data_IF_561314632718
#
_entry.id   IF_561314632718
#
_cell.length_a   1.000
_cell.length_b   1.000
_cell.length_c   1.000
_cell.angle_alpha   90.00
_cell.angle_beta   90.00
_cell.angle_gamma   90.00
#
_symmetry.space_group_name_H-M   'P 1'
#
loop_
_entity.id
_entity.type
_entity.pdbx_description
1 polymer ?
#
# COMPACT_ATOMS: atom_id res chain seq x y z
N UNK A 1 -23.42 -19.54 14.42
CA UNK A 1 -23.88 -18.61 15.28
C UNK A 1 -24.46 -17.35 14.93
N UNK A 2 -25.09 -17.23 15.87
CA UNK A 2 -26.41 -15.96 15.62
C UNK A 2 -25.60 -14.65 16.12
N UNK A 3 -25.83 -13.47 15.48
CA UNK A 3 -25.46 -12.45 15.43
C UNK A 3 -26.76 -11.16 16.12
N UNK A 4 -25.79 -10.96 16.91
CA UNK A 4 -26.61 -9.54 17.42
C UNK A 4 -26.46 -8.20 17.60
N UNK A 5 -27.27 -7.16 18.00
CA UNK A 5 -27.01 -5.92 17.29
C UNK A 5 -26.30 -5.23 18.63
N UNK A 6 -25.32 -4.65 18.46
CA UNK A 6 -24.59 -4.14 19.35
C UNK A 6 -24.13 -2.24 19.45
N UNK A 7 -24.56 -2.42 18.16
CA UNK A 7 -25.24 -0.54 18.11
C UNK A 7 -26.12 -0.84 16.26
N UNK A 8 -27.29 0.06 16.07
CA UNK A 8 -28.45 0.00 15.35
C UNK A 8 -28.05 -0.65 13.86
N UNK A 9 -26.66 -0.30 13.41
CA UNK A 9 -26.12 -0.89 11.85
C UNK A 9 -25.07 -1.63 12.21
N UNK A 10 -24.20 -2.08 13.69
CA UNK A 10 -23.50 -3.40 13.78
C UNK A 10 -23.87 -4.43 14.07
N UNK A 11 -23.54 -5.40 13.63
CA UNK A 11 -23.93 -6.76 14.17
C UNK A 11 -22.69 -7.90 14.54
N UNK A 12 -22.42 -8.54 16.09
CA UNK A 12 -21.44 -9.20 15.83
C UNK A 12 -22.09 -10.38 16.70
N UNK A 13 -21.16 -11.79 16.39
CA UNK A 13 -21.23 -12.87 17.28
C UNK A 13 -21.14 -12.60 18.80
N UNK A 14 -20.83 -13.09 19.91
CA UNK A 14 -20.80 -13.03 21.38
C UNK A 14 -19.41 -13.28 21.40
N UNK A 15 -18.67 -14.37 20.28
CA UNK A 15 -17.44 -14.29 20.54
C UNK A 15 -16.32 -13.41 19.60
N UNK A 16 -17.13 -13.05 18.59
CA UNK A 16 -16.68 -11.73 18.16
C UNK A 16 -16.47 -10.49 18.87
N UNK A 17 -17.08 -10.21 19.51
CA UNK A 17 -17.51 -9.04 20.69
C UNK A 17 -16.44 -9.59 21.70
N UNK A 18 -16.34 -10.61 22.28
CA UNK A 18 -15.44 -10.87 23.57
C UNK A 18 -14.35 -10.89 22.32
N UNK A 19 -13.58 -11.12 21.93
CA UNK A 19 -12.88 -10.59 21.38
C UNK A 19 -12.06 -9.52 20.92
N UNK A 20 -13.01 -9.03 20.23
CA UNK A 20 -12.69 -7.07 20.69
C UNK A 20 -12.40 -6.90 21.88
N UNK A 21 -13.16 -6.85 22.36
CA UNK A 21 -13.09 -6.91 24.02
C UNK A 21 -11.72 -6.52 24.62
N UNK A 22 -11.11 -8.14 24.81
CA UNK A 22 -10.29 -8.42 25.30
C UNK A 22 -8.97 -7.39 24.10
N UNK A 23 -9.26 -7.32 22.98
CA UNK A 23 -7.81 -6.84 22.07
C UNK A 23 -8.07 -5.56 22.50
N UNK A 24 -8.84 -4.79 22.58
CA UNK A 24 -9.09 -3.29 22.61
C UNK A 24 -9.34 -2.43 24.03
N UNK A 25 -10.13 -3.69 24.73
CA UNK A 25 -10.39 -2.85 25.92
C UNK A 25 -11.94 -2.07 25.57
N UNK A 26 -12.93 -2.08 27.05
CA UNK A 26 -13.85 -1.35 26.97
C UNK A 26 -14.32 0.08 25.74
N UNK A 27 -13.08 1.19 26.38
CA UNK A 27 -13.12 2.18 25.86
C UNK A 27 -13.00 2.29 24.48
N UNK A 28 -12.13 1.82 24.13
CA UNK A 28 -11.42 1.90 22.85
C UNK A 28 -12.86 1.02 21.66
N UNK A 29 -13.54 -0.55 22.23
CA UNK A 29 -14.06 -0.62 21.37
C UNK A 29 -15.39 0.03 21.27
N UNK A 30 -15.85 0.81 22.31
CA UNK A 30 -16.89 1.57 22.60
C UNK A 30 -16.88 2.72 21.34
N UNK A 31 -15.79 3.31 21.18
CA UNK A 31 -15.86 4.41 20.60
C UNK A 31 -15.54 3.44 18.92
N UNK A 32 -14.89 2.49 18.95
CA UNK A 32 -14.79 1.73 17.03
C UNK A 32 -16.17 1.10 17.28
N UNK A 33 -17.18 1.05 17.65
CA UNK A 33 -18.25 0.53 17.38
C UNK A 33 -19.44 1.75 16.87
N UNK A 34 -19.59 2.90 17.47
CA UNK A 34 -20.08 4.51 17.01
C UNK A 34 -19.57 4.71 16.26
N UNK A 35 -18.52 5.22 16.10
CA UNK A 35 -17.91 5.40 14.98
C UNK A 35 -18.08 4.45 13.35
N UNK A 36 -18.80 3.24 13.51
CA UNK A 36 -18.83 2.14 12.40
C UNK A 36 -20.14 2.06 12.41
N UNK A 37 -21.25 2.87 13.02
CA UNK A 37 -22.17 2.81 13.17
C UNK A 37 -22.29 4.19 12.46
N UNK A 38 -22.35 5.18 12.37
CA UNK A 38 -22.47 6.22 12.02
C UNK A 38 -21.80 6.30 10.92
N UNK A 39 -20.75 5.79 10.71
CA UNK A 39 -20.51 5.55 9.24
C UNK A 39 -21.20 5.04 8.15
N UNK A 40 -21.94 3.78 8.64
CA UNK A 40 -23.00 3.31 8.10
C UNK A 40 -24.55 3.65 8.50
N UNK A 41 -24.56 5.08 8.75
CA UNK A 41 -26.22 6.10 8.58
C UNK A 41 -25.64 7.10 8.13
N UNK A 42 -24.35 7.35 7.94
CA UNK A 42 -23.86 8.63 6.71
C UNK A 42 -23.68 8.13 5.50
N UNK A 43 -23.20 6.56 5.55
CA UNK A 43 -23.55 5.99 3.94
C UNK A 43 -23.85 4.62 4.18
N UNK A 44 -25.46 4.88 3.76
CA UNK A 44 -26.59 4.02 3.79
C UNK A 44 -25.92 2.50 2.74
N UNK A 45 -25.31 3.24 1.47
CA UNK A 45 -24.55 2.09 0.98
C UNK A 45 -23.60 1.19 1.72
N UNK A 46 -22.71 1.37 2.53
CA UNK A 46 -22.23 0.75 3.75
C UNK A 46 -22.94 -0.34 4.49
N UNK A 47 -24.12 -0.81 4.52
CA UNK A 47 -24.47 -1.19 5.10
C UNK A 47 -24.62 -2.53 4.64
N UNK A 48 -25.07 -2.02 3.08
CA UNK A 48 -24.68 -3.55 2.54
C UNK A 48 -23.12 -4.08 1.98
N UNK A 49 -22.27 -3.11 2.00
CA UNK A 49 -20.89 -3.58 1.75
C UNK A 49 -20.14 -3.93 2.49
N UNK A 50 -20.79 -3.58 3.95
CA UNK A 50 -19.51 -4.02 4.75
C UNK A 50 -19.92 -5.70 5.33
N UNK A 51 -18.99 -6.58 5.04
CA UNK A 51 -19.82 -8.02 4.85
C UNK A 51 -19.58 -8.30 5.89
N UNK A 52 -18.63 -7.98 6.79
CA UNK A 52 -18.25 -8.21 8.56
C UNK A 52 -17.89 -6.83 9.04
N UNK A 53 -18.81 -6.95 10.01
CA UNK A 53 -18.69 -6.00 11.50
C UNK A 53 -17.36 -6.01 11.80
N UNK A 54 -17.19 -7.53 12.34
CA UNK A 54 -15.99 -8.17 13.19
C UNK A 54 -14.71 -7.79 12.74
N UNK A 55 -14.77 -7.89 11.10
CA UNK A 55 -13.54 -7.87 10.69
C UNK A 55 -13.43 -5.80 10.33
N UNK A 56 -14.57 -5.15 9.97
CA UNK A 56 -14.46 -3.63 9.95
C UNK A 56 -13.90 -3.07 11.04
N UNK A 57 -14.50 -3.71 12.75
CA UNK A 57 -13.90 -3.18 13.83
C UNK A 57 -12.64 -3.30 14.12
N UNK A 58 -12.26 -4.43 13.33
CA UNK A 58 -10.66 -4.96 13.65
C UNK A 58 -9.75 -4.55 13.11
N UNK A 59 -10.51 -3.65 11.82
CA UNK A 59 -9.15 -2.91 10.59
C UNK A 59 -9.90 -1.61 11.17
N UNK A 60 -10.46 -0.68 11.83
CA UNK A 60 -10.74 0.56 12.69
C UNK A 60 -9.67 0.95 13.35
N UNK A 61 -8.70 1.86 13.04
CA UNK A 61 -7.66 1.84 13.49
C UNK A 61 -6.41 1.16 13.58
N UNK A 62 -6.25 0.28 12.49
CA UNK A 62 -5.13 -0.59 11.69
C UNK A 62 -4.62 0.38 11.27
N UNK A 63 -2.94 0.53 11.71
CA UNK A 63 -2.18 1.68 11.02
C UNK A 63 -2.37 2.04 9.57
N UNK A 64 -2.60 3.10 9.47
CA UNK A 64 -2.73 3.00 7.84
C UNK A 64 -0.97 3.38 7.72
N UNK A 65 -0.80 2.18 6.27
CA UNK A 65 0.43 1.94 6.26
C UNK A 65 1.23 3.82 5.71
N UNK A 66 2.64 3.95 5.53
CA UNK A 66 3.02 5.41 5.74
C UNK A 66 3.63 5.01 4.36
N UNK A 67 3.77 6.46 3.41
CA UNK A 67 4.91 6.45 2.91
C UNK A 67 6.14 6.87 3.47
N UNK A 68 7.65 5.90 2.97
CA UNK A 68 9.10 6.43 3.26
C UNK A 68 9.48 7.88 3.06
N UNK A 69 8.99 8.87 3.67
CA UNK A 69 9.08 10.31 3.70
C UNK A 69 11.24 10.79 3.69
N UNK A 70 11.79 9.91 4.28
CA UNK A 70 13.28 9.86 4.59
C UNK A 70 14.29 9.34 3.64
N UNK A 71 14.85 10.06 2.94
CA UNK A 71 15.64 9.66 1.98
C UNK A 71 16.45 8.92 2.56
N UNK A 72 17.01 8.82 3.74
CA UNK A 72 18.17 7.85 3.88
C UNK A 72 17.38 6.73 4.87
N UNK A 73 16.13 6.37 5.37
CA UNK A 73 15.72 5.35 5.42
C UNK A 73 15.26 4.77 4.10
N UNK A 74 14.88 5.40 2.85
CA UNK A 74 14.91 4.85 1.16
C UNK A 74 16.24 3.96 0.88
N UNK A 75 17.86 4.85 1.07
CA UNK A 75 18.97 4.65 0.69
C UNK A 75 19.23 3.10 1.92
N UNK A 76 18.84 3.08 3.47
CA UNK A 76 18.65 1.75 4.16
C UNK A 76 18.00 0.85 4.12
N UNK A 77 16.53 1.06 3.35
CA UNK A 77 16.35 0.09 2.94
C UNK A 77 16.72 -0.82 1.83
N UNK A 78 17.20 -0.18 0.88
CA UNK A 78 18.09 -1.11 -0.03
C UNK A 78 18.98 -1.24 0.19
N UNK A 79 20.07 -0.72 0.91
CA UNK A 79 20.98 -1.87 1.31
C UNK A 79 20.90 -2.74 2.30
N UNK A 80 19.55 -3.22 2.73
CA UNK A 80 19.14 -4.44 3.85
C UNK A 80 18.35 -4.89 2.90
N UNK A 81 17.24 -4.93 1.79
CA UNK A 81 17.03 -6.04 1.13
C UNK A 81 18.21 -6.56 -0.31
N UNK A 82 19.00 -5.71 -0.68
CA UNK A 82 20.32 -5.89 -0.97
C UNK A 82 21.04 -6.78 -0.70
N UNK A 83 21.76 -6.52 0.35
CA UNK A 83 22.41 -7.97 1.53
C UNK A 83 21.70 -9.07 1.28
N UNK A 84 20.37 -9.03 1.60
CA UNK A 84 19.39 -10.33 1.22
C UNK A 84 19.55 -10.21 0.54
N UNK A 85 19.29 -10.26 -0.93
CA UNK A 85 18.56 -10.91 -2.20
C UNK A 85 19.07 -9.71 -3.44
N UNK A 86 19.28 -9.26 -4.27
CA UNK A 86 18.99 -8.47 -5.42
C UNK A 86 17.82 -8.65 -6.01
N UNK A 87 16.74 -9.75 -6.19
CA UNK A 87 15.94 -9.76 -6.08
C UNK A 87 14.53 -9.01 -4.82
N UNK A 88 14.97 -9.27 -4.15
CA UNK A 88 14.48 -8.20 -3.34
C UNK A 88 14.76 -6.71 -3.16
N UNK A 89 15.82 -6.14 -3.72
CA UNK A 89 16.50 -4.83 -3.48
C UNK A 89 15.55 -4.26 -4.72
N UNK A 90 15.37 -5.29 -5.84
CA UNK A 90 14.82 -4.57 -7.39
C UNK A 90 13.71 -4.92 -6.89
N UNK A 91 12.50 -5.58 -6.21
CA UNK A 91 11.38 -5.56 -6.12
C UNK A 91 10.91 -4.17 -5.24
N UNK A 92 11.43 -3.63 -4.28
CA UNK A 92 11.85 -2.05 -4.04
C UNK A 92 11.73 -1.14 -4.44
N UNK A 93 13.13 -1.50 -5.41
CA UNK A 93 13.48 -0.35 -6.40
C UNK A 93 11.90 -0.01 -7.76
N UNK A 94 11.91 -0.96 -8.54
CA UNK A 94 10.43 -1.34 -9.09
C UNK A 94 9.30 -0.45 -8.38
N UNK A 95 8.92 -0.72 -7.26
CA UNK A 95 7.90 -0.51 -6.07
C UNK A 95 7.68 1.21 -6.13
N UNK A 96 9.23 1.45 -5.63
CA UNK A 96 9.21 2.47 -5.54
C UNK A 96 9.19 3.71 -6.83
N UNK A 97 9.39 3.13 -7.82
CA UNK A 97 9.62 4.06 -9.28
C UNK A 97 8.94 3.79 -9.73
N UNK A 98 7.58 2.71 -9.75
CA UNK A 98 6.60 2.91 -11.10
C UNK A 98 5.06 3.10 -10.14
N UNK A 99 5.50 2.88 -8.67
CA UNK A 99 4.18 3.10 -8.02
C UNK A 99 2.88 2.26 -8.31
N UNK A 100 3.16 1.26 -9.07
CA UNK A 100 2.63 -0.01 -9.06
C UNK A 100 2.15 -0.35 -7.86
N UNK A 101 0.44 -1.40 -7.80
CA UNK A 101 0.32 -2.07 -7.05
C UNK A 101 1.23 -3.28 -6.68
N UNK A 102 1.45 -3.81 -5.72
CA UNK A 102 2.38 -5.28 -5.16
C UNK A 102 1.90 -5.97 -5.71
N UNK A 103 0.57 -6.37 -5.96
CA UNK A 103 -0.58 -7.68 -6.56
C UNK A 103 0.09 -7.58 -8.08
N UNK A 104 -0.07 -6.43 -8.63
CA UNK A 104 0.38 -6.05 -10.25
C UNK A 104 1.96 -5.92 -10.74
N UNK A 105 2.87 -6.14 -9.74
CA UNK A 105 4.38 -5.99 -9.73
C UNK A 105 4.80 -7.05 -9.86
N UNK A 106 4.63 -8.28 -8.67
CA UNK A 106 4.96 -9.53 -8.72
C UNK A 106 4.58 -10.24 -9.96
N UNK A 107 3.50 -10.26 -10.79
CA UNK A 107 3.74 -11.20 -11.65
C UNK A 107 4.44 -11.06 -12.79
N UNK A 108 5.13 -9.79 -12.98
CA UNK A 108 5.88 -9.33 -14.47
C UNK A 108 7.08 -10.15 -14.66
N UNK A 109 7.10 -9.97 -16.06
CA UNK A 109 7.97 -11.10 -16.60
C UNK A 109 9.10 -9.85 -17.39
N UNK A 110 10.07 -10.62 -17.67
CA UNK A 110 11.04 -9.60 -18.53
C UNK A 110 10.79 -9.34 -19.61
N UNK A 111 9.97 -10.23 -20.39
CA UNK A 111 9.61 -9.36 -21.70
C UNK A 111 8.44 -8.09 -21.46
N UNK A 112 7.66 -7.85 -20.27
CA UNK A 112 7.01 -6.82 -19.74
C UNK A 112 7.73 -5.49 -19.25
N UNK A 113 9.00 -6.07 -18.98
CA UNK A 113 10.46 -4.34 -18.67
C UNK A 113 11.05 -4.20 -19.40
N UNK A 114 12.02 -5.80 -20.41
CA UNK A 114 12.83 -5.86 -20.90
C UNK A 114 12.63 -4.93 -22.51
N UNK A 115 13.66 -3.73 -23.14
CA UNK A 115 13.66 -3.19 -23.78
C UNK A 115 12.15 -2.28 -23.92
N UNK A 116 11.57 -2.34 -23.03
CA UNK A 116 10.07 -1.53 -23.35
C UNK A 116 10.48 0.10 -22.25
N UNK A 117 9.09 0.66 -22.91
CA UNK A 117 9.28 2.27 -22.22
C UNK A 117 8.48 2.34 -21.44
N UNK A 118 7.28 1.17 -21.09
CA UNK A 118 5.96 1.47 -20.63
C UNK A 118 5.97 -0.16 -19.71
N UNK A 119 5.34 -0.63 -18.86
CA UNK A 119 4.70 -1.93 -18.50
C UNK A 119 2.85 -1.45 -18.68
N UNK A 120 2.51 -2.30 -19.35
CA UNK A 120 1.36 -2.26 -19.90
C UNK A 120 0.63 -3.57 -19.44
N UNK A 121 -0.82 -2.93 -18.93
CA UNK A 121 -1.29 -3.48 -17.45
C UNK A 121 -3.20 -3.56 -17.99
N UNK A 122 -3.68 -4.52 -18.62
CA UNK A 122 -5.21 -4.66 -18.73
C UNK A 122 -6.06 -4.49 -17.70
N UNK A 123 -6.70 -3.66 -16.78
CA UNK A 123 -8.07 -3.82 -15.96
C UNK A 123 -8.88 -4.57 -15.52
N UNK A 124 -9.03 -5.85 -15.21
CA UNK A 124 -9.86 -6.95 -15.33
C UNK A 124 -11.15 -6.35 -15.21
N UNK A 125 -11.74 -5.50 -14.40
CA UNK A 125 -12.68 -4.72 -14.41
C UNK A 125 -13.56 -4.04 -15.27
N UNK A 126 -12.50 -2.87 -15.40
CA UNK A 126 -12.83 -1.99 -16.72
C UNK A 126 -12.45 -2.03 -18.10
N UNK A 127 -11.98 -3.28 -18.06
CA UNK A 127 -10.79 -3.52 -19.55
C UNK A 127 -10.31 -2.59 -20.08
N UNK A 128 -9.80 -1.67 -18.98
CA UNK A 128 -9.20 -0.58 -19.37
C UNK A 128 -7.62 -0.99 -19.37
N UNK A 129 -7.11 0.23 -20.31
CA UNK A 129 -5.03 -0.45 -19.89
C UNK A 129 -4.87 0.77 -19.98
N UNK A 130 -3.95 0.39 -18.63
CA UNK A 130 -3.17 1.33 -17.77
C UNK A 130 -1.51 1.22 -18.69
N UNK A 131 -0.83 2.55 -18.47
CA UNK A 131 0.28 2.38 -19.03
C UNK A 131 1.59 2.71 -17.59
N UNK A 132 2.46 2.45 -17.63
CA UNK A 132 3.28 3.08 -16.56
C UNK A 132 4.48 3.32 -16.91
N UNK A 133 5.07 4.15 -16.88
CA UNK A 133 6.55 4.57 -17.34
C UNK A 133 7.52 4.15 -16.83
N UNK A 134 8.34 3.47 -17.56
CA UNK A 134 9.71 2.99 -16.95
C UNK A 134 11.38 4.40 -17.71
N UNK A 135 10.94 4.91 -16.34
CA UNK A 135 11.69 6.23 -16.32
C UNK A 135 13.28 5.70 -17.01
N UNK A 136 13.83 6.64 -17.50
CA UNK A 136 15.59 6.26 -18.11
C UNK A 136 16.74 5.80 -17.14
N UNK A 137 16.48 5.81 -15.96
CA UNK A 137 17.37 4.91 -14.70
C UNK A 137 16.68 3.90 -14.58
N UNK A 138 15.81 3.84 -14.23
CA UNK A 138 15.20 2.50 -14.09
C UNK A 138 15.33 1.42 -14.70
N UNK A 139 14.93 1.76 -16.71
CA UNK A 139 15.32 0.94 -17.23
C UNK A 139 16.93 0.69 -17.46
N UNK A 140 17.49 1.48 -17.19
CA UNK A 140 18.92 0.91 -16.79
C UNK A 140 19.14 -0.22 -15.86
N UNK A 141 18.76 0.18 -14.60
CA UNK A 141 18.35 -0.90 -13.39
C UNK A 141 17.94 -1.69 -14.09
N UNK A 142 16.84 -2.04 -14.93
CA UNK A 142 16.18 -3.14 -15.31
C UNK A 142 17.24 -4.14 -16.17
N UNK A 143 17.77 -3.23 -17.13
CA UNK A 143 18.84 -4.08 -18.33
C UNK A 143 19.95 -4.90 -17.63
N UNK A 144 20.25 -3.93 -16.38
CA UNK A 144 21.15 -4.92 -15.30
C UNK A 144 20.61 -5.99 -14.45
N UNK A 145 19.38 -5.63 -14.10
CA UNK A 145 18.92 -7.09 -13.13
C UNK A 145 18.39 -8.19 -14.15
N UNK A 146 17.80 -8.45 -15.32
CA UNK A 146 18.05 -9.07 -16.21
C UNK A 146 19.06 -9.67 -17.27
N UNK A 147 19.97 -9.13 -17.18
CA UNK A 147 20.91 -9.78 -17.98
C UNK A 147 21.17 -11.32 -18.43
N UNK A 148 21.45 -12.13 -16.65
CA UNK A 148 21.35 -13.76 -17.01
C UNK A 148 19.72 -14.21 -16.52
N UNK A 149 18.70 -13.65 -17.65
CA UNK A 149 17.39 -13.75 -17.15
C UNK A 149 16.67 -14.06 -18.77
N UNK A 150 16.19 -15.00 -19.27
CA UNK A 150 14.96 -15.47 -20.17
C UNK A 150 13.63 -14.22 -20.32
N UNK A 151 13.26 -14.38 -21.03
CA UNK A 151 12.37 -13.21 -21.86
C UNK A 151 11.00 -13.83 -20.83
N UNK A 152 10.82 -15.10 -20.60
CA UNK A 152 9.84 -15.44 -19.88
C UNK A 152 9.73 -15.72 -18.28
N UNK A 153 10.54 -15.44 -17.56
CA UNK A 153 11.30 -15.79 -16.32
C UNK A 153 10.65 -14.70 -15.54
N UNK A 154 10.37 -15.01 -14.65
CA UNK A 154 9.24 -13.76 -13.85
C UNK A 154 10.98 -12.82 -12.54
N UNK A 155 10.37 -11.88 -13.08
CA UNK A 155 10.84 -10.89 -12.32
C UNK A 155 11.07 -10.90 -10.63
N UNK A 156 10.11 -11.80 -10.07
CA UNK A 156 10.31 -11.53 -8.37
C UNK A 156 9.75 -13.16 -8.14
N UNK A 157 10.81 -13.86 -8.58
CA UNK A 157 10.44 -15.78 -8.57
C UNK A 157 10.51 -16.13 -6.65
N UNK A 158 9.85 -16.63 -6.72
CA UNK A 158 9.86 -18.05 -5.21
C UNK A 158 10.99 -19.43 -5.62
N UNK A 159 11.87 -19.07 -5.02
CA UNK A 159 12.79 -20.16 -4.81
C UNK A 159 12.44 -21.85 -4.83
N UNK A 160 11.68 -21.35 -3.88
CA UNK A 160 10.67 -22.99 -3.65
C UNK A 160 9.43 -23.37 -5.15
N UNK A 161 9.54 -22.97 -5.90
CA UNK A 161 8.49 -22.78 -6.97
C UNK A 161 8.66 -22.33 -8.29
N UNK A 162 9.56 -21.71 -8.97
CA UNK A 162 9.67 -20.86 -9.88
C UNK A 162 8.66 -19.63 -9.98
N UNK A 163 7.66 -19.97 -9.78
CA UNK A 163 6.44 -18.76 -9.35
C UNK A 163 6.72 -17.61 -8.63
N UNK A 164 5.83 -16.59 -9.65
CA UNK A 164 5.96 -15.15 -8.13
C UNK A 164 5.62 -15.72 -6.76
N UNK A 165 6.87 -14.78 -6.03
CA UNK A 165 6.45 -14.59 -4.87
C UNK A 165 5.01 -14.32 -4.90
N UNK A 166 4.20 -15.12 -3.41
CA UNK A 166 3.24 -14.80 -2.47
C UNK A 166 3.14 -13.38 -2.41
N UNK A 167 1.99 -12.37 -2.49
CA UNK A 167 1.71 -11.14 -1.70
C UNK A 167 1.76 -10.94 -0.42
N UNK A 168 1.77 -12.35 0.83
CA UNK A 168 1.98 -12.15 1.58
C UNK A 168 3.47 -12.29 2.31
N UNK A 169 4.55 -13.14 1.39
CA UNK A 169 5.93 -13.42 1.41
C UNK A 169 6.48 -12.07 1.09
N UNK A 170 6.17 -10.96 -0.45
CA UNK A 170 6.73 -9.95 -0.23
C UNK A 170 6.68 -8.93 0.76
N UNK A 171 5.56 -9.03 1.42
CA UNK A 171 4.76 -8.09 2.62
C UNK A 171 5.50 -8.74 3.61
N UNK A 172 6.20 -9.75 4.23
CA UNK A 172 7.20 -10.22 5.01
C UNK A 172 8.62 -9.89 5.12
N UNK A 173 8.60 -9.99 4.12
CA UNK A 173 10.18 -9.63 3.33
C UNK A 173 10.81 -8.07 3.39
N UNK A 174 9.76 -7.57 2.78
CA UNK A 174 9.65 -5.80 2.98
C UNK A 174 9.35 -5.21 4.23
N UNK A 175 8.72 -5.31 4.96
CA UNK A 175 8.17 -4.91 6.65
C UNK A 175 8.81 -5.76 7.43
N UNK A 176 9.80 -6.61 7.08
CA UNK A 176 11.00 -6.98 7.90
C UNK A 176 12.41 -6.10 7.70
N UNK A 177 12.51 -6.18 6.90
CA UNK A 177 13.71 -4.72 6.46
C UNK A 177 13.17 -3.73 6.88
N UNK A 178 12.16 -3.00 6.13
CA UNK A 178 11.76 -1.69 7.05
C UNK A 178 11.69 -1.89 8.25
N UNK A 179 11.50 -2.72 9.46
CA UNK A 179 11.51 -3.00 11.04
C UNK A 179 12.91 -2.75 11.61
N UNK A 180 13.98 -3.17 10.61
CA UNK A 180 15.66 -3.60 10.65
C UNK A 180 16.32 -1.83 10.67
N UNK A 181 15.44 -1.31 9.87
CA UNK A 181 15.71 0.61 9.28
C UNK A 181 14.99 1.22 9.97
N UNK A 182 14.04 1.35 11.38
CA UNK A 182 13.46 2.47 11.83
C UNK A 182 12.61 2.68 10.89
N UNK A 183 12.15 2.50 10.09
CA UNK A 183 10.64 2.45 9.46
C UNK A 183 9.45 1.97 10.10
N UNK A 184 8.39 2.78 10.91
CA UNK A 184 7.09 2.29 11.52
C UNK A 184 5.83 2.18 10.03
N UNK A 185 5.11 1.52 10.75
CA UNK A 185 3.85 1.42 9.48
C UNK A 185 4.19 0.85 8.69
N UNK A 186 5.48 0.28 8.18
CA UNK A 186 4.99 -0.66 6.48
C UNK A 186 4.29 -1.51 6.13
N UNK A 187 4.12 -1.24 4.99
CA UNK A 187 3.21 -2.23 4.35
C UNK A 187 2.83 -2.38 2.80
N UNK A 188 1.37 -3.34 2.53
CA UNK A 188 1.76 -3.47 0.92
C UNK A 188 1.68 -2.53 -0.05
N UNK A 189 1.15 -1.58 0.70
CA UNK A 189 1.21 -0.05 0.23
C UNK A 189 2.26 0.66 0.03
N UNK A 190 2.93 0.59 0.77
CA UNK A 190 3.99 1.33 1.64
C UNK A 190 5.10 2.02 0.14
N UNK A 191 5.31 1.28 -0.19
CA UNK A 191 5.98 1.94 -1.77
C UNK A 191 5.26 2.42 -2.67
N UNK A 192 4.36 2.25 -3.23
CA UNK A 192 3.10 2.76 -3.65
C UNK A 192 3.13 4.41 -3.26
N UNK A 193 2.61 4.47 -1.84
CA UNK A 193 2.76 5.62 -1.42
C UNK A 193 4.07 6.29 -1.30
N UNK A 194 4.96 5.79 -1.34
CA UNK A 194 6.47 6.40 -1.23
C UNK A 194 6.49 6.80 -2.88
N UNK A 195 6.54 6.49 -3.31
CA UNK A 195 6.48 6.92 -4.93
C UNK A 195 5.54 8.60 -5.38
N UNK A 196 4.55 8.35 -4.63
CA UNK A 196 3.48 9.73 -4.80
C UNK A 196 3.61 10.39 -3.57
N UNK A 197 3.86 10.15 -2.46
CA UNK A 197 4.76 11.67 -1.62
C UNK A 197 5.84 12.23 -2.36
N UNK A 198 6.73 11.46 -2.98
CA UNK A 198 8.02 11.90 -3.79
C UNK A 198 7.70 12.33 -4.63
N UNK A 199 6.93 11.59 -5.92
CA UNK A 199 6.34 12.74 -6.84
C UNK A 199 5.33 14.13 -6.53
N UNK A 200 4.57 13.94 -5.85
CA UNK A 200 3.79 15.44 -5.42
C UNK A 200 4.82 16.30 -4.66
N UNK A 201 6.24 15.47 -3.96
CA UNK A 201 6.47 16.74 -3.31
C UNK A 201 7.86 17.50 -4.12
N UNK A 202 7.91 16.90 -5.37
CA UNK A 202 8.86 17.19 -6.41
C UNK A 202 7.89 18.44 -7.70
N UNK A 203 7.12 17.72 -8.08
CA UNK A 203 5.91 18.23 -8.95
C UNK A 203 5.04 19.14 -8.31
N UNK A 204 4.54 18.99 -7.19
CA UNK A 204 2.85 19.56 -6.67
C UNK A 204 2.17 19.26 -7.78
N UNK A 205 1.77 18.45 -8.66
CA UNK A 205 0.43 18.49 -9.28
C UNK A 205 0.15 17.39 -8.61
N UNK A 206 -0.97 17.38 -8.13
CA UNK A 206 -2.08 16.14 -7.27
C UNK A 206 -3.12 15.82 -8.58
N UNK A 207 -3.95 16.43 -9.62
CA UNK A 207 -4.32 16.04 -10.58
C UNK A 207 -3.56 14.96 -11.58
N UNK A 208 -2.37 15.39 -11.77
CA UNK A 208 -1.51 14.32 -12.68
C UNK A 208 -1.57 12.73 -11.58
N UNK A 209 -1.04 12.87 -10.36
CA UNK A 209 -1.02 11.62 -9.46
C UNK A 209 -2.25 11.11 -9.19
N UNK A 210 -3.58 12.01 -9.39
CA UNK A 210 -4.38 11.33 -9.17
C UNK A 210 -4.81 10.23 -10.44
N UNK A 211 -4.29 10.61 -11.93
CA UNK A 211 -4.49 10.12 -13.27
C UNK A 211 -3.70 8.94 -13.11
N UNK A 212 -2.19 9.26 -12.28
CA UNK A 212 -1.42 7.77 -12.31
C UNK A 212 -2.05 6.71 -11.15
N UNK A 213 -2.39 7.10 -10.20
CA UNK A 213 -3.27 6.33 -8.80
C UNK A 213 -4.71 5.98 -9.37
N UNK A 214 -5.26 6.17 -10.44
CA UNK A 214 -6.75 6.15 -11.04
C UNK A 214 -7.45 6.76 -9.48
N UNK A 215 -7.09 7.30 -8.94
CA UNK A 215 -8.20 7.98 -7.76
C UNK A 215 -9.37 8.61 -7.92
N UNK A 216 -10.42 8.83 -7.62
CA UNK A 216 -11.68 9.55 -8.11
C UNK A 216 -11.83 11.10 -7.45
N UNK A 217 -10.69 11.41 -6.81
CA UNK A 217 -10.52 13.27 -6.45
C UNK A 217 -9.11 13.15 -6.31
N UNK A 218 -8.41 14.35 -5.73
CA UNK A 218 -7.03 14.95 -5.50
C UNK A 218 -7.10 14.81 -3.99
N UNK A 219 -8.35 14.88 -3.30
CA UNK A 219 -8.40 15.08 -2.07
C UNK A 219 -7.97 13.54 -1.43
N UNK A 220 -8.35 12.33 -2.08
CA UNK A 220 -8.42 11.14 -1.62
C UNK A 220 -6.78 10.66 -1.80
N UNK A 221 -6.31 11.54 -2.98
CA UNK A 221 -5.28 11.16 -3.73
C UNK A 221 -3.98 11.92 -2.46
N UNK A 222 -4.28 13.53 -2.02
CA UNK A 222 -3.17 13.60 -1.18
C UNK A 222 -3.60 13.14 0.27
N UNK A 223 -4.60 12.29 0.55
CA UNK A 223 -5.04 11.56 2.35
C UNK A 223 -3.77 10.03 2.07
N UNK A 224 -4.51 9.86 0.74
CA UNK A 224 -3.26 8.53 0.41
C UNK A 224 -1.74 8.42 0.69
N UNK A 225 -1.38 9.47 -0.38
CA UNK A 225 0.22 9.43 0.56
C UNK A 225 0.39 10.49 1.69
N UNK A 226 -0.07 10.51 2.46
CA UNK A 226 -0.04 11.56 3.68
C UNK A 226 0.16 12.80 3.88
N UNK A 227 -0.05 13.49 2.77
CA UNK A 227 0.49 15.15 2.61
C UNK A 227 -0.44 15.85 3.32
N UNK A 228 -1.41 15.62 3.35
CA UNK A 228 -2.94 16.42 4.68
C UNK A 228 -2.47 16.69 5.77
N UNK A 229 -1.95 15.35 6.00
CA UNK A 229 -1.49 15.13 7.84
C UNK A 229 -0.14 16.55 7.84
N UNK A 230 0.79 15.76 6.79
CA UNK A 230 2.14 17.10 7.03
C UNK A 230 2.01 17.98 7.01
N UNK A 231 1.27 18.62 5.75
CA UNK A 231 0.47 20.28 5.91
C UNK A 231 -0.05 20.84 7.07
N UNK A 232 -0.95 19.77 7.95
CA UNK A 232 -1.85 20.29 8.83
C UNK A 232 -0.80 20.69 9.99
N UNK A 233 -0.02 19.30 10.38
CA UNK A 233 1.13 19.24 11.29
C UNK A 233 2.27 20.76 11.32
N UNK A 234 2.97 20.57 9.80
CA UNK A 234 3.34 21.96 9.79
C UNK A 234 2.71 23.35 9.87
N UNK A 235 1.65 23.53 9.84
CA UNK A 235 1.00 24.66 10.06
C UNK A 235 1.28 25.06 11.36
N UNK A 236 0.97 24.13 12.45
CA UNK A 236 0.03 24.21 13.06
C UNK A 236 1.97 24.38 14.16
N UNK A 237 2.89 23.83 14.05
CA UNK A 237 3.97 23.39 14.89
C UNK A 237 4.48 25.01 15.15
N UNK A 238 4.54 25.73 14.64
CA UNK A 238 4.81 27.19 15.06
C UNK A 238 3.44 28.26 15.83
N UNK A 239 2.44 28.07 15.70
CA UNK A 239 1.01 28.44 15.64
C UNK A 239 0.95 28.70 16.81
N UNK A 240 1.12 30.49 17.33
CA UNK A 240 1.03 30.98 18.47
C UNK A 240 0.26 32.21 17.96
N UNK A 241 -0.62 32.51 19.04
CA UNK A 241 -1.65 33.74 19.35
C UNK A 241 -1.16 35.00 19.97
#
# INVERSE_FOLDING_TARGET
>A
MNKQYYRDYVTLTNGEYQYLLDKFGEYELDRKLNALNDSKIKKPKRQETIRSDYHALLSSGMQTVEPIRDRLQIEAMKQELRQKSERNYFLFIMGINTGLRISDLLPLRVKDVFGQTHIVMKEKKTHKTKRFLLNLELRHQIEEYVRDLDSDDYLFPSHKTGLPIQRVQAYKILNEAASRVGIKAFGTHSMRKTFGFWHYTIHKNVALLQDIFNHTSPDITLRYIGINQDIVDKSLEHFSL
#
